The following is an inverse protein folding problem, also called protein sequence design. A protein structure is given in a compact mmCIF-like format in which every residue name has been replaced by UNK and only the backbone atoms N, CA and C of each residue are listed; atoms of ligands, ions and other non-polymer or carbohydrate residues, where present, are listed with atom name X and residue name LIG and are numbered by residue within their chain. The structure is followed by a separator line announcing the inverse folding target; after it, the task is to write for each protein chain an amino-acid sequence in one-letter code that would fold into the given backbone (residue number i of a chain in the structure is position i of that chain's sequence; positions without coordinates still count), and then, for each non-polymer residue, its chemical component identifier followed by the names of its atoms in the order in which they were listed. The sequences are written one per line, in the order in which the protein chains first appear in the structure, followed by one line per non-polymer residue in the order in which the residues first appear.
data_IF_136485047450
#
_entry.id   IF_136485047450
#
_cell.length_a   1.000
_cell.length_b   1.000
_cell.length_c   1.000
_cell.angle_alpha   90.00
_cell.angle_beta   90.00
_cell.angle_gamma   90.00
#
_symmetry.space_group_name_H-M   'P 1'
#
loop_
_entity.id
_entity.type
_entity.pdbx_description
1 polymer ?
#
# COMPACT_ATOMS: atom_id res chain seq x y z
N UNK A 1 19.74 20.66 -23.43
CA UNK A 1 19.49 19.45 -21.93
C UNK A 1 18.28 18.92 -22.24
N UNK A 2 18.26 17.64 -22.25
CA UNK A 2 16.97 16.98 -21.87
C UNK A 2 17.38 15.91 -21.34
N UNK A 3 16.94 15.61 -19.70
CA UNK A 3 17.40 14.76 -18.84
C UNK A 3 16.24 13.57 -18.99
N UNK A 4 16.49 12.36 -19.33
CA UNK A 4 15.53 11.20 -19.80
C UNK A 4 14.99 10.69 -18.29
N UNK A 5 13.70 11.02 -17.75
CA UNK A 5 13.04 9.74 -17.00
C UNK A 5 12.69 8.79 -17.26
N UNK A 6 12.72 7.78 -16.48
CA UNK A 6 12.02 6.69 -16.65
C UNK A 6 10.97 6.34 -15.68
N UNK A 7 10.02 6.13 -16.77
CA UNK A 7 8.71 5.60 -15.43
C UNK A 7 8.45 4.17 -16.40
N UNK A 8 8.44 3.09 -15.05
CA UNK A 8 8.25 1.59 -15.66
C UNK A 8 6.47 1.51 -14.83
N UNK A 9 5.51 1.50 -15.65
CA UNK A 9 4.32 0.61 -15.11
C UNK A 9 3.95 -0.58 -15.08
N UNK A 10 3.73 -1.41 -13.92
CA UNK A 10 3.47 -2.83 -14.39
C UNK A 10 2.18 -3.08 -13.46
N UNK A 11 1.38 -3.46 -14.78
CA UNK A 11 0.08 -4.02 -13.89
C UNK A 11 -0.38 -5.07 -14.03
N UNK A 12 -0.33 -6.23 -13.54
CA UNK A 12 -0.43 -7.55 -13.19
C UNK A 12 -2.31 -7.86 -12.80
N UNK A 13 -3.11 -8.05 -13.43
CA UNK A 13 -4.18 -9.08 -13.29
C UNK A 13 -3.84 -10.09 -13.20
N UNK A 14 -4.41 -11.20 -12.28
CA UNK A 14 -4.48 -12.55 -12.29
C UNK A 14 -6.28 -13.12 -12.13
N UNK A 15 -7.06 -13.52 -13.27
CA UNK A 15 -7.74 -13.98 -12.84
C UNK A 15 -7.78 -15.90 -13.29
N UNK A 16 -7.86 -16.29 -12.07
CA UNK A 16 -8.26 -17.93 -12.20
C UNK A 16 -9.25 -17.97 -11.09
N UNK A 17 -10.14 -18.46 -11.69
CA UNK A 17 -11.28 -18.95 -10.93
C UNK A 17 -11.82 -18.64 -9.55
N UNK A 18 -12.61 -17.20 -9.94
CA UNK A 18 -13.36 -16.40 -8.77
C UNK A 18 -12.47 -15.56 -7.58
N UNK A 19 -11.41 -14.88 -7.96
CA UNK A 19 -10.61 -14.12 -6.89
C UNK A 19 -10.14 -12.98 -7.94
N UNK A 20 -10.77 -12.34 -7.48
CA UNK A 20 -10.11 -10.60 -8.52
C UNK A 20 -8.89 -10.25 -7.53
N UNK A 21 -7.70 -10.65 -8.51
CA UNK A 21 -6.58 -9.48 -7.22
C UNK A 21 -5.97 -8.55 -8.27
N UNK A 22 -5.72 -7.36 -7.83
CA UNK A 22 -5.42 -6.38 -8.81
C UNK A 22 -4.22 -5.55 -8.08
N UNK A 23 -2.89 -5.64 -8.84
CA UNK A 23 -2.07 -5.22 -8.36
C UNK A 23 -1.36 -4.38 -9.27
N UNK A 24 -0.98 -2.98 -8.93
CA UNK A 24 0.06 -1.96 -9.76
C UNK A 24 0.85 -1.31 -8.80
N UNK A 25 1.94 -1.67 -9.95
CA UNK A 25 3.24 -1.12 -9.10
C UNK A 25 3.95 0.51 -10.52
N UNK A 26 4.49 1.17 -9.46
CA UNK A 26 5.14 2.17 -10.53
C UNK A 26 6.38 2.55 -9.96
N UNK A 27 7.52 2.51 -11.18
CA UNK A 27 8.69 2.99 -10.69
C UNK A 27 8.97 4.00 -11.13
N UNK A 28 9.25 5.16 -10.63
CA UNK A 28 10.04 6.58 -11.38
C UNK A 28 11.26 6.85 -10.89
N UNK A 29 12.54 6.50 -11.28
CA UNK A 29 13.64 6.98 -11.41
C UNK A 29 14.01 7.98 -12.80
N UNK A 30 14.45 9.42 -11.41
CA UNK A 30 14.99 10.61 -12.05
C UNK A 30 16.08 10.90 -11.56
N UNK A 31 17.26 11.71 -12.63
CA UNK A 31 18.32 11.94 -12.45
C UNK A 31 18.62 13.24 -11.46
N UNK A 32 17.40 14.21 -11.86
CA UNK A 32 17.32 15.40 -11.16
C UNK A 32 16.18 15.86 -10.32
N UNK A 33 15.11 14.74 -9.84
CA UNK A 33 14.14 15.24 -9.15
C UNK A 33 14.19 14.11 -7.87
N UNK A 34 13.50 13.00 -8.08
CA UNK A 34 13.98 11.85 -6.83
C UNK A 34 13.61 10.09 -7.40
N UNK A 35 13.95 9.27 -7.19
CA UNK A 35 13.60 8.08 -7.46
C UNK A 35 12.33 7.53 -6.38
N UNK A 36 11.28 6.98 -6.97
CA UNK A 36 9.74 6.70 -6.20
C UNK A 36 9.53 5.54 -6.91
N UNK A 37 9.15 4.54 -5.91
CA UNK A 37 8.02 3.18 -5.95
C UNK A 37 7.09 3.60 -5.28
N UNK A 38 5.96 3.70 -6.02
CA UNK A 38 4.99 3.09 -5.92
C UNK A 38 3.92 1.92 -6.09
N UNK A 39 3.21 1.09 -5.00
CA UNK A 39 2.63 0.36 -5.05
C UNK A 39 1.37 -0.02 -4.39
N UNK A 40 0.61 -0.45 -5.01
CA UNK A 40 -0.95 -0.42 -4.67
C UNK A 40 -1.48 -1.96 -4.86
N UNK A 41 -1.76 -2.52 -4.13
CA UNK A 41 -2.51 -3.84 -4.32
C UNK A 41 -3.60 -4.03 -3.79
N UNK A 42 -4.85 -4.29 -4.12
CA UNK A 42 -6.47 -4.69 -3.90
C UNK A 42 -6.26 -6.53 -3.80
N UNK A 43 -7.02 -6.32 -2.44
CA UNK A 43 -6.84 -8.53 -2.35
C UNK A 43 -8.37 -8.30 -2.06
N UNK A 44 -9.00 -9.16 -1.83
CA UNK A 44 -10.20 -9.81 -1.26
C UNK A 44 -10.67 -9.38 0.20
N UNK A 45 -9.00 -9.93 0.85
CA UNK A 45 -9.20 -8.99 2.10
C UNK A 45 -8.88 -7.63 3.00
N UNK A 46 -8.13 -7.05 1.62
CA UNK A 46 -8.11 -5.74 2.02
C UNK A 46 -7.25 -4.97 0.65
N UNK A 47 -7.15 -3.79 1.28
CA UNK A 47 -6.69 -2.96 -0.03
C UNK A 47 -5.29 -2.07 0.85
N UNK A 48 -3.82 -2.33 -0.18
CA UNK A 48 -2.83 -1.80 0.34
C UNK A 48 -2.43 -1.07 -0.65
N UNK A 49 -1.59 0.09 -0.23
CA UNK A 49 -0.71 1.15 -0.67
C UNK A 49 0.45 1.73 -0.15
N UNK A 50 1.22 2.15 -0.22
CA UNK A 50 2.44 2.41 -0.87
C UNK A 50 3.50 3.15 -1.50
N UNK A 51 4.40 3.81 -0.88
CA UNK A 51 4.99 5.22 -1.29
C UNK A 51 6.45 4.98 -0.92
N UNK A 52 7.63 4.78 -1.70
CA UNK A 52 8.60 4.83 -1.06
C UNK A 52 9.87 5.40 -2.26
N UNK A 53 11.04 6.05 -1.20
CA UNK A 53 12.03 7.14 -1.89
C UNK A 53 13.27 6.38 -1.17
N UNK A 54 14.34 6.55 -1.80
CA UNK A 54 15.83 6.30 -1.13
C UNK A 54 15.88 7.05 -0.03
N UNK A 55 15.35 8.57 -0.34
CA UNK A 55 15.74 9.71 0.28
C UNK A 55 14.85 10.02 1.31
N UNK A 56 13.66 9.94 1.64
CA UNK A 56 12.15 10.42 2.39
C UNK A 56 11.88 8.92 2.70
N UNK A 57 12.33 7.66 2.78
CA UNK A 57 11.83 6.58 3.43
C UNK A 57 10.70 5.95 2.53
N UNK A 58 9.97 5.01 3.84
CA UNK A 58 8.74 4.07 3.35
C UNK A 58 7.57 4.67 3.66
N UNK A 59 6.30 4.96 3.44
CA UNK A 59 5.07 5.16 3.75
C UNK A 59 4.07 4.39 3.26
N UNK A 60 3.23 3.68 4.55
CA UNK A 60 2.31 2.68 3.89
C UNK A 60 0.78 2.64 4.53
N UNK A 61 0.08 2.47 3.65
CA UNK A 61 -1.48 2.36 4.13
C UNK A 61 -1.75 1.17 4.17
N UNK A 62 -2.98 0.38 5.27
CA UNK A 62 -3.35 -0.84 4.92
C UNK A 62 -4.51 -0.54 5.34
N UNK A 63 -5.70 -0.81 4.69
CA UNK A 63 -7.18 -1.27 4.43
C UNK A 63 -7.30 -3.25 5.12
N UNK A 64 -8.07 -3.38 5.91
CA UNK A 64 -8.21 -4.99 6.21
C UNK A 64 -9.74 -5.04 6.53
N UNK A 65 -10.13 -5.91 5.93
CA UNK A 65 -11.41 -6.19 6.19
C UNK A 65 -12.02 -7.89 6.13
N UNK A 66 -11.02 -8.11 6.66
CA UNK A 66 -10.99 -9.97 6.37
C UNK A 66 -12.23 -10.84 7.19
N UNK A 67 -12.32 -9.96 7.99
CA UNK A 67 -14.00 -10.22 9.05
C UNK A 67 -14.75 -9.27 8.50
N UNK A 68 -15.99 -9.75 8.25
CA UNK A 68 -17.36 -8.53 7.91
C UNK A 68 -17.78 -7.64 9.11
N UNK A 69 -17.44 -8.13 10.19
CA UNK A 69 -17.80 -7.32 11.35
C UNK A 69 -16.64 -6.62 11.74
N UNK A 70 -15.51 -6.55 11.48
CA UNK A 70 -14.29 -5.70 11.34
C UNK A 70 -13.47 -5.23 10.39
N UNK A 71 -13.19 -3.79 10.70
CA UNK A 71 -12.34 -3.04 9.43
C UNK A 71 -11.23 -2.52 10.51
N UNK A 72 -10.13 -2.93 10.04
CA UNK A 72 -8.27 -2.74 10.29
C UNK A 72 -7.75 -1.10 9.46
N UNK A 73 -7.55 -0.23 9.82
CA UNK A 73 -6.68 0.77 8.68
C UNK A 73 -5.63 0.87 9.69
N UNK A 74 -4.38 0.55 9.16
CA UNK A 74 -3.01 1.10 9.74
C UNK A 74 -2.04 1.93 8.45
N UNK A 75 -1.58 3.00 9.20
CA UNK A 75 -0.82 3.76 8.49
C UNK A 75 0.53 3.62 9.13
N UNK A 76 1.79 3.13 8.37
CA UNK A 76 3.38 3.57 9.40
C UNK A 76 3.88 3.75 8.25
N UNK A 77 5.11 3.99 8.71
CA UNK A 77 6.51 4.38 7.99
C UNK A 77 7.10 3.35 8.03
N UNK A 78 8.57 2.74 7.28
CA UNK A 78 9.46 2.73 7.66
C UNK A 78 10.82 3.58 7.52
N UNK A 79 11.52 3.08 8.26
CA UNK A 79 12.94 4.52 8.44
C UNK A 79 14.27 3.78 7.66
N UNK A 80 14.71 4.52 7.01
CA UNK A 80 16.19 4.13 5.64
C UNK A 80 16.90 3.18 6.86
N UNK A 81 16.98 3.45 8.23
CA UNK A 81 18.19 2.81 9.35
C UNK A 81 17.74 1.56 9.16
N UNK A 82 16.43 1.05 9.70
CA UNK A 82 15.84 -0.09 9.77
C UNK A 82 14.54 -0.94 8.68
N UNK A 83 14.97 -0.85 7.84
CA UNK A 83 14.04 -0.84 6.89
C UNK A 83 13.14 -2.30 7.02
N UNK A 84 13.43 -2.75 8.34
CA UNK A 84 12.41 -4.40 8.47
C UNK A 84 11.84 -3.87 9.62
N UNK A 85 11.74 -2.75 9.99
CA UNK A 85 10.65 -2.36 11.01
C UNK A 85 9.92 -1.41 10.79
N UNK A 86 8.66 -1.92 10.84
CA UNK A 86 7.35 -0.94 10.46
C UNK A 86 7.30 0.06 12.02
N UNK A 87 6.77 0.97 11.63
CA UNK A 87 6.64 2.05 12.87
C UNK A 87 5.25 2.54 12.33
N UNK A 88 3.92 2.05 13.10
CA UNK A 88 3.13 2.09 13.35
C UNK A 88 2.82 3.54 13.88
N UNK A 89 1.99 4.74 12.86
CA UNK A 89 1.87 6.22 12.37
C UNK A 89 0.26 6.13 13.51
N UNK A 90 -0.63 4.97 12.81
CA UNK A 90 -1.46 5.21 13.21
C UNK A 90 -2.26 4.13 13.21
N UNK A 91 -2.78 3.40 13.70
CA UNK A 91 -3.86 2.22 13.75
C UNK A 91 -5.47 2.91 14.42
N UNK A 92 -5.99 2.38 13.15
CA UNK A 92 -8.00 2.17 13.71
C UNK A 92 -8.48 0.93 13.04
N UNK A 93 -9.02 0.41 14.69
CA UNK A 93 -9.89 -0.72 14.13
C UNK A 93 -11.43 -0.61 14.83
N UNK A 94 -12.37 -0.79 14.02
CA UNK A 94 -13.34 -0.97 13.94
C UNK A 94 -14.22 -2.33 14.35
N UNK A 95 -15.23 -2.42 15.25
CA UNK A 95 -15.83 -3.83 15.46
C UNK A 95 -17.16 -3.35 15.21
N UNK A 96 -18.24 -4.14 14.22
CA UNK A 96 -19.76 -3.98 14.80
C UNK A 96 -20.16 -4.91 14.94
N UNK A 97 -20.22 -4.86 16.72
CA UNK A 97 -21.42 -5.29 17.54
C UNK A 97 -22.58 -5.16 16.49
N UNK A 98 -23.06 -6.41 16.65
CA UNK A 98 -24.71 -6.38 16.26
C UNK A 98 -25.51 -5.47 17.23
N UNK A 99 -26.55 -4.43 16.68
CA UNK A 99 -27.02 -3.54 17.89
C UNK A 99 -28.34 -4.88 17.90
N UNK A 100 -28.38 -5.48 18.60
CA UNK A 100 -29.00 -6.26 19.05
C UNK A 100 -29.97 -5.31 20.15
N UNK A 101 -30.88 -4.33 19.82
CA UNK A 101 -32.06 -3.50 20.36
C UNK A 101 -32.07 -2.67 19.10
N UNK A 102 -33.32 -2.34 18.86
CA UNK A 102 -34.65 -2.43 19.31
C UNK A 102 -35.59 -2.54 17.79
#
# INVERSE_FOLDING_TARGET
WFVLSFVHFRKKRQEEGSVSRHTLNVDITSPTFTDVNFRYAARRDGVSASISTPSTGFLGLQLQGRIPSQLSARLYSRYASAPEDDVDILVFRATAKDADKI
#
